data_IF_172520102581
#
_entry.id   IF_172520102581
#
_cell.length_a   1.000
_cell.length_b   1.000
_cell.length_c   1.000
_cell.angle_alpha   90.00
_cell.angle_beta   90.00
_cell.angle_gamma   90.00
#
_symmetry.space_group_name_H-M   'P 1'
#
loop_
_entity.id
_entity.type
_entity.pdbx_description
1 polymer ?
#
# COMPACT_ATOMS: atom_id res chain seq x y z
N UNK A 1 -36.79 -5.73 -2.08
CA UNK A 1 -35.26 -4.90 -2.13
C UNK A 1 -34.31 -4.81 -0.60
N UNK A 2 -33.58 -5.78 -1.08
CA UNK A 2 -32.79 -6.24 0.70
C UNK A 2 -31.71 -4.83 0.49
N UNK A 3 -31.78 -4.32 1.63
CA UNK A 3 -30.28 -3.14 1.82
C UNK A 3 -29.25 -4.01 1.52
N UNK A 4 -27.93 -3.04 0.88
CA UNK A 4 -26.89 -3.79 0.93
C UNK A 4 -26.67 -4.19 2.30
N UNK A 5 -25.24 -4.95 2.10
CA UNK A 5 -25.05 -5.55 3.96
C UNK A 5 -24.05 -4.60 4.24
N UNK A 6 -24.26 -4.29 5.60
CA UNK A 6 -23.21 -3.64 6.19
C UNK A 6 -21.67 -3.98 5.77
N UNK A 7 -21.16 -2.75 5.01
CA UNK A 7 -20.03 -3.01 5.05
C UNK A 7 -18.74 -2.36 6.36
N UNK A 8 -18.24 -3.29 6.73
CA UNK A 8 -16.93 -2.72 8.42
C UNK A 8 -16.16 -2.49 7.52
N UNK A 9 -15.78 -2.17 6.71
CA UNK A 9 -14.68 -1.31 5.95
C UNK A 9 -14.53 -0.92 4.88
N UNK A 10 -15.93 0.10 4.55
CA UNK A 10 -16.00 1.11 3.46
C UNK A 10 -14.83 2.22 3.97
N UNK A 11 -14.22 2.37 3.22
CA UNK A 11 -13.75 3.53 2.97
C UNK A 11 -14.56 4.60 3.12
N UNK A 12 -14.28 5.66 3.88
CA UNK A 12 -14.95 6.76 4.18
C UNK A 12 -14.07 7.45 2.90
N UNK A 13 -15.18 7.66 1.73
CA UNK A 13 -15.13 8.75 0.78
C UNK A 13 -14.70 9.79 1.21
N UNK A 14 -14.32 10.36 2.39
CA UNK A 14 -13.65 11.75 2.27
C UNK A 14 -13.16 12.43 1.38
N UNK A 15 -14.19 13.05 0.59
CA UNK A 15 -13.97 14.18 -0.53
C UNK A 15 -13.04 14.81 0.27
N UNK A 16 -12.03 15.32 0.92
CA UNK A 16 -11.49 16.61 1.50
C UNK A 16 -11.32 17.48 0.85
N UNK A 17 -12.15 18.67 0.63
CA UNK A 17 -12.76 19.56 -0.46
C UNK A 17 -11.23 20.60 -0.43
N UNK A 18 -10.64 20.45 0.46
CA UNK A 18 -9.31 20.98 0.42
C UNK A 18 -7.59 19.73 0.00
N UNK A 19 -7.71 20.36 -1.85
CA UNK A 19 -7.24 19.26 -2.06
C UNK A 19 -5.36 19.88 -1.59
N UNK A 20 -4.99 19.45 -0.78
CA UNK A 20 -3.79 18.92 0.01
C UNK A 20 -2.46 19.91 -0.75
N UNK A 21 -1.93 20.61 -0.20
CA UNK A 21 -0.90 21.21 -1.56
C UNK A 21 -0.02 20.17 -1.54
N UNK A 22 0.11 18.89 -1.65
CA UNK A 22 0.83 17.73 -2.11
C UNK A 22 -0.10 17.44 -3.04
N UNK A 23 -1.07 17.53 -3.06
CA UNK A 23 -2.08 17.20 -4.34
C UNK A 23 -2.09 18.33 -5.44
N UNK A 24 -1.39 18.98 -5.51
CA UNK A 24 -1.19 20.42 -6.76
C UNK A 24 0.07 19.46 -7.03
N UNK A 25 -0.06 19.53 -8.41
CA UNK A 25 0.44 19.33 -9.70
C UNK A 25 2.09 20.11 -9.27
N UNK A 26 3.02 19.25 -9.56
CA UNK A 26 4.35 20.12 -9.49
C UNK A 26 5.26 19.90 -11.05
N UNK A 27 6.28 21.12 -11.09
CA UNK A 27 6.48 21.23 -12.97
C UNK A 27 7.39 20.17 -12.55
N UNK A 28 6.58 19.72 -14.32
CA UNK A 28 7.49 17.68 -15.11
C UNK A 28 6.34 16.74 -14.75
N UNK A 29 5.46 16.97 -14.32
CA UNK A 29 4.44 16.04 -13.59
C UNK A 29 3.28 16.01 -14.63
N UNK A 30 2.75 14.85 -15.18
CA UNK A 30 1.81 15.19 -16.01
C UNK A 30 0.42 13.91 -15.85
N UNK A 31 -0.54 14.39 -15.85
CA UNK A 31 -2.16 13.72 -15.42
C UNK A 31 -2.74 13.34 -16.82
N UNK A 32 -3.20 11.99 -16.72
CA UNK A 32 -3.96 11.64 -17.63
C UNK A 32 -5.99 11.47 -16.82
N UNK A 33 -6.80 11.44 -17.93
CA UNK A 33 -8.00 11.53 -17.32
C UNK A 33 -7.99 9.92 -17.25
N UNK A 34 -8.86 9.50 -16.29
CA UNK A 34 -9.52 7.92 -15.49
C UNK A 34 -10.18 7.71 -16.83
N UNK A 35 -10.30 6.25 -16.95
CA UNK A 35 -11.32 5.60 -17.77
C UNK A 35 -12.48 5.87 -16.49
N UNK A 36 -13.92 5.71 -18.05
CA UNK A 36 -15.12 6.36 -16.75
C UNK A 36 -15.85 5.55 -15.74
N UNK A 37 -15.11 4.17 -15.76
CA UNK A 37 -15.70 2.89 -14.84
C UNK A 37 -14.73 1.95 -14.86
N UNK A 38 -15.14 1.41 -13.49
CA UNK A 38 -13.97 0.31 -12.96
C UNK A 38 -14.37 -1.29 -14.18
N UNK A 39 -13.11 -1.65 -14.36
CA UNK A 39 -13.30 -2.78 -15.32
C UNK A 39 -13.66 -4.09 -14.21
N UNK A 40 -12.60 -3.90 -12.57
CA UNK A 40 -13.65 -5.14 -12.03
C UNK A 40 -13.30 -4.31 -10.59
N UNK A 41 -14.04 -5.32 -9.37
CA UNK A 41 -14.16 -4.64 -7.99
C UNK A 41 -13.34 -5.59 -7.20
N UNK A 42 -12.85 -4.71 -5.78
CA UNK A 42 -11.92 -5.28 -5.11
C UNK A 42 -12.82 -5.33 -3.71
N UNK A 43 -12.47 -6.49 -2.69
CA UNK A 43 -12.58 -6.36 -1.25
C UNK A 43 -11.98 -5.88 -0.57
N UNK A 44 -12.20 -5.21 0.53
CA UNK A 44 -10.75 -4.93 1.60
C UNK A 44 -11.38 -6.20 2.37
N UNK A 45 -10.56 -6.67 2.55
CA UNK A 45 -10.62 -8.12 3.72
C UNK A 45 -10.08 -7.62 5.05
N UNK A 46 -9.95 -6.54 5.43
CA UNK A 46 -9.59 -6.14 6.59
C UNK A 46 -8.84 -4.55 6.41
N UNK A 47 -7.65 -4.15 7.84
CA UNK A 47 -7.28 -3.44 7.63
C UNK A 47 -6.00 -3.13 8.58
N UNK A 48 -5.29 -1.98 8.02
CA UNK A 48 -3.76 -1.99 8.60
C UNK A 48 -4.06 -0.40 9.78
N UNK A 49 -3.44 -1.24 10.98
CA UNK A 49 -3.31 -0.32 12.02
C UNK A 49 -1.90 0.05 11.99
N UNK A 50 -1.56 1.64 12.10
CA UNK A 50 -0.02 1.67 12.00
C UNK A 50 0.37 3.59 13.23
N UNK A 51 0.99 3.31 13.52
CA UNK A 51 1.37 4.65 14.35
C UNK A 51 1.64 6.22 13.67
N UNK A 52 0.86 5.86 12.49
CA UNK A 52 1.22 7.20 11.12
C UNK A 52 -0.50 7.46 10.74
N UNK A 53 -0.37 8.73 11.49
CA UNK A 53 -2.08 9.47 11.31
C UNK A 53 -1.88 10.75 10.09
N UNK A 54 -0.38 10.83 9.97
CA UNK A 54 -0.77 11.83 8.92
C UNK A 54 0.58 11.06 7.68
N UNK A 55 0.42 11.62 6.44
CA UNK A 55 1.54 11.16 5.41
C UNK A 55 2.77 11.39 6.00
N UNK A 56 2.79 11.96 5.76
CA UNK A 56 4.05 13.14 6.11
C UNK A 56 5.06 12.05 7.07
N UNK A 57 4.18 11.46 8.31
CA UNK A 57 4.49 10.69 8.86
C UNK A 57 5.02 9.29 8.38
N UNK A 58 4.69 8.69 7.21
CA UNK A 58 4.91 7.30 6.82
C UNK A 58 6.09 7.22 6.74
N UNK A 59 6.81 5.85 7.11
CA UNK A 59 8.16 5.32 6.12
C UNK A 59 8.21 5.90 4.78
N UNK A 60 9.45 6.04 4.23
CA UNK A 60 9.57 6.66 3.05
C UNK A 60 9.58 5.39 1.89
N UNK A 61 9.73 4.00 2.58
CA UNK A 61 9.88 2.47 2.58
C UNK A 61 9.77 1.57 3.82
N UNK A 62 9.46 0.25 4.21
CA UNK A 62 9.11 -0.41 5.28
C UNK A 62 10.10 -0.66 5.61
N UNK A 63 11.25 -0.51 5.24
CA UNK A 63 12.59 -0.81 6.24
C UNK A 63 13.01 0.27 6.76
N UNK A 64 12.32 1.43 6.83
CA UNK A 64 12.75 2.32 7.61
C UNK A 64 12.09 2.59 8.60
N UNK A 65 11.75 1.82 9.27
CA UNK A 65 10.76 1.49 10.59
C UNK A 65 10.77 0.49 11.01
N UNK A 66 11.28 0.22 12.37
CA UNK A 66 11.23 -1.25 13.29
C UNK A 66 9.34 -1.19 13.77
N UNK A 67 8.56 -0.03 13.75
CA UNK A 67 7.19 0.07 14.04
C UNK A 67 7.01 -1.58 14.14
N UNK A 68 5.96 -1.60 15.49
CA UNK A 68 4.89 -2.39 15.09
C UNK A 68 3.72 -2.13 14.66
N UNK A 69 3.13 -2.87 13.90
CA UNK A 69 1.89 -2.69 13.22
C UNK A 69 0.45 -3.74 13.17
N UNK A 70 -0.54 -4.04 13.26
CA UNK A 70 -1.35 -4.98 13.51
C UNK A 70 -2.28 -4.82 11.84
N UNK A 71 -2.14 -6.23 11.10
CA UNK A 71 -3.40 -6.31 10.63
C UNK A 71 -3.93 -6.83 11.04
N UNK A 72 -5.39 -6.19 11.00
CA UNK A 72 -6.87 -7.10 11.67
C UNK A 72 -7.57 -6.91 10.23
N UNK A 73 -7.82 -8.80 10.21
CA UNK A 73 -8.21 -9.17 9.16
C UNK A 73 -10.24 -8.86 9.28
N UNK A 74 -10.83 -9.10 8.31
CA UNK A 74 -12.49 -9.39 8.75
C UNK A 74 -12.39 -10.56 9.55
N UNK A 75 -13.53 -10.61 10.37
CA UNK A 75 -13.78 -12.23 10.42
C UNK A 75 -14.04 -13.19 9.54
N UNK A 76 -15.22 -12.82 8.34
CA UNK A 76 -15.23 -13.52 7.73
C UNK A 76 -14.54 -14.49 6.80
N UNK A 77 -13.19 -13.82 6.96
CA UNK A 77 -11.87 -14.12 6.25
C UNK A 77 -11.05 -15.14 7.50
N UNK A 78 -11.70 -15.28 8.46
CA UNK A 78 -10.49 -15.83 9.67
C UNK A 78 -9.99 -17.25 9.08
N UNK A 79 -10.99 -18.26 8.92
CA UNK A 79 -10.21 -19.54 8.51
C UNK A 79 -9.20 -19.18 7.41
N UNK A 80 -9.23 -18.60 6.54
CA UNK A 80 -7.78 -18.27 5.46
C UNK A 80 -6.51 -17.98 6.19
N UNK A 81 -6.53 -17.58 7.48
CA UNK A 81 -5.38 -17.44 7.99
C UNK A 81 -4.58 -19.04 8.51
N UNK A 82 -5.13 -20.10 7.90
CA UNK A 82 -4.82 -21.56 9.11
C UNK A 82 -3.41 -21.67 7.93
N UNK A 83 -2.43 -22.03 8.78
CA UNK A 83 -1.25 -21.93 8.51
C UNK A 83 -0.09 -21.18 8.48
N UNK A 84 -0.88 -20.06 8.55
CA UNK A 84 -0.05 -18.34 8.61
C UNK A 84 1.04 -18.05 9.75
N UNK A 85 0.77 -18.48 10.85
CA UNK A 85 1.85 -18.67 12.01
C UNK A 85 3.32 -19.71 11.58
N UNK A 86 3.21 -20.30 10.29
CA UNK A 86 4.19 -20.78 10.04
C UNK A 86 5.35 -19.82 9.21
N UNK A 87 4.88 -19.09 8.93
CA UNK A 87 5.42 -18.06 8.54
C UNK A 87 6.27 -16.98 9.36
N UNK A 88 7.28 -16.63 8.20
CA UNK A 88 8.07 -15.73 9.23
C UNK A 88 8.35 -14.36 8.55
N UNK A 89 8.04 -14.58 7.35
CA UNK A 89 7.38 -12.83 6.38
C UNK A 89 6.09 -13.20 5.80
N UNK A 90 5.73 -12.07 5.66
CA UNK A 90 4.25 -11.77 4.27
C UNK A 90 4.45 -11.08 3.27
N UNK A 91 3.92 -11.85 2.07
CA UNK A 91 3.80 -10.49 1.35
C UNK A 91 2.36 -9.81 1.62
N UNK A 92 2.43 -8.60 2.06
CA UNK A 92 1.06 -7.99 2.46
C UNK A 92 0.45 -6.75 1.16
N UNK A 93 -0.28 -6.82 0.78
CA UNK A 93 -1.35 -6.32 -0.65
C UNK A 93 -2.24 -4.97 0.01
N UNK A 94 -2.36 -4.03 0.16
CA UNK A 94 -3.10 -3.01 0.88
C UNK A 94 -2.92 -1.83 -0.15
N UNK A 95 -4.36 -1.43 0.19
CA UNK A 95 -4.72 -0.27 -0.87
C UNK A 95 -4.38 1.23 -0.32
N UNK A 96 -3.59 2.03 -0.77
CA UNK A 96 -3.43 3.72 -0.64
C UNK A 96 -4.66 4.73 -0.78
N UNK A 97 -5.43 3.69 -0.18
CA UNK A 97 -7.27 4.96 -0.24
C UNK A 97 -7.08 6.61 -0.73
N UNK A 98 -5.87 6.88 -0.13
CA UNK A 98 -6.34 8.44 -0.07
C UNK A 98 -5.47 8.81 -1.29
N UNK A 99 -4.44 8.40 -1.85
CA UNK A 99 -3.32 8.59 -3.54
C UNK A 99 -4.46 8.94 -4.63
N UNK A 100 -4.18 9.97 -5.29
CA UNK A 100 -4.66 10.43 -6.42
C UNK A 100 -4.05 8.88 -7.60
N UNK A 101 -4.93 9.04 -8.20
CA UNK A 101 -4.84 8.13 -9.74
C UNK A 101 -4.13 8.57 -11.10
N UNK A 102 -4.25 9.63 -11.23
CA UNK A 102 -3.95 10.25 -12.50
C UNK A 102 -2.73 10.42 -12.84
N UNK A 103 -1.81 10.41 -11.72
CA UNK A 103 -0.68 10.94 -12.48
C UNK A 103 0.29 9.98 -13.48
N UNK A 104 0.52 9.99 -14.51
CA UNK A 104 1.52 9.21 -15.36
C UNK A 104 2.78 9.13 -15.54
N UNK A 105 3.55 10.55 -15.02
CA UNK A 105 4.50 10.60 -14.84
C UNK A 105 4.58 11.89 -13.37
N UNK A 106 5.34 12.09 -12.58
CA UNK A 106 5.86 12.51 -11.54
C UNK A 106 7.38 12.05 -11.17
N UNK A 107 7.42 13.79 -10.06
CA UNK A 107 8.46 14.72 -10.20
C UNK A 107 8.80 14.50 -8.83
N UNK A 108 8.95 13.17 -7.88
CA UNK A 108 9.66 13.34 -6.68
C UNK A 108 10.73 13.97 -6.28
N UNK A 109 10.38 14.96 -5.14
CA UNK A 109 11.72 15.70 -4.79
C UNK A 109 13.04 15.38 -4.36
N UNK A 110 13.17 14.10 -4.45
CA UNK A 110 14.50 13.40 -4.05
C UNK A 110 15.09 13.25 -4.73
N UNK A 111 14.68 13.09 -6.62
CA UNK A 111 15.49 12.10 -7.76
C UNK A 111 15.43 13.21 -8.74
N UNK A 112 15.38 14.30 -8.94
CA UNK A 112 16.17 15.44 -9.39
C UNK A 112 15.26 15.79 -10.63
N UNK A 113 14.78 14.66 -11.72
CA UNK A 113 13.79 14.30 -12.65
C UNK A 113 13.24 13.74 -12.47
N UNK A 114 11.85 14.35 -13.78
CA UNK A 114 10.53 13.32 -13.35
C UNK A 114 10.55 12.04 -13.99
N UNK A 115 10.14 11.39 -13.39
CA UNK A 115 9.78 10.10 -13.81
C UNK A 115 8.45 9.40 -14.36
N UNK A 116 8.17 8.07 -15.05
CA UNK A 116 7.49 7.37 -15.60
C UNK A 116 6.40 6.73 -13.90
N UNK A 117 5.38 6.78 -13.63
CA UNK A 117 4.79 5.98 -12.54
C UNK A 117 5.08 4.85 -12.87
N UNK A 118 5.38 4.17 -13.46
CA UNK A 118 5.44 2.95 -13.48
C UNK A 118 7.06 2.32 -13.04
N UNK A 119 8.00 3.22 -13.57
CA UNK A 119 9.65 3.35 -12.98
C UNK A 119 9.41 3.86 -11.47
N UNK A 120 8.86 4.18 -10.79
CA UNK A 120 8.84 4.71 -9.51
C UNK A 120 7.67 3.52 -8.57
N UNK A 121 8.02 3.68 -7.08
CA UNK A 121 7.35 3.33 -6.32
C UNK A 121 6.08 3.98 -5.20
N UNK A 122 5.94 5.10 -6.23
CA UNK A 122 4.74 6.19 -5.39
C UNK A 122 3.76 5.42 -5.23
N UNK A 123 2.90 5.84 -3.90
CA UNK A 123 1.66 5.35 -4.14
C UNK A 123 0.51 5.57 -4.89
N UNK A 124 1.05 7.23 -5.00
CA UNK A 124 0.21 7.69 -7.00
C UNK A 124 0.13 6.70 -7.86
N UNK A 125 -0.76 5.81 -8.32
CA UNK A 125 -0.91 5.33 -9.38
C UNK A 125 -2.13 5.03 -10.28
N UNK A 126 -2.83 4.45 -11.29
CA UNK A 126 -3.87 4.23 -11.60
C UNK A 126 -4.65 2.87 -10.82
N UNK A 127 -3.57 1.80 -10.20
CA UNK A 127 -4.50 1.18 -9.21
C UNK A 127 -3.11 0.95 -8.32
N UNK A 128 -3.62 2.27 -6.88
CA UNK A 128 -2.64 2.37 -5.85
C UNK A 128 -2.93 1.29 -5.19
N UNK A 129 -1.89 0.08 -5.42
CA UNK A 129 -1.89 -0.89 -5.01
C UNK A 129 -0.50 -1.17 -4.46
N UNK A 130 -0.17 -1.19 -2.82
CA UNK A 130 1.08 -1.42 -2.53
C UNK A 130 1.55 -2.49 -1.79
N UNK A 131 2.87 -2.53 -1.93
CA UNK A 131 3.29 -4.22 -1.20
C UNK A 131 4.51 -4.00 -0.71
N UNK A 132 4.18 -4.62 0.85
CA UNK A 132 5.23 -4.82 1.52
C UNK A 132 5.32 -6.09 2.01
N UNK A 133 6.93 -6.66 1.91
CA UNK A 133 7.28 -7.79 2.42
C UNK A 133 7.52 -7.40 4.40
N UNK A 134 6.38 -8.26 5.00
CA UNK A 134 6.30 -7.30 6.15
C UNK A 134 6.92 -8.74 7.24
N UNK A 135 7.51 -8.69 8.22
CA UNK A 135 7.92 -9.85 9.48
C UNK A 135 6.97 -10.28 10.00
N UNK A 136 6.36 -10.95 10.26
CA UNK A 136 5.12 -11.52 11.16
C UNK A 136 5.70 -11.77 12.43
N UNK A 137 5.05 -11.33 13.35
CA UNK A 137 5.32 -11.65 14.98
C UNK A 137 4.52 -12.16 15.56
N UNK A 138 3.01 -12.39 15.52
CA UNK A 138 2.59 -13.05 15.93
C UNK A 138 0.76 -13.10 15.06
N UNK A 139 0.49 -14.63 15.58
CA UNK A 139 -1.04 -14.22 14.98
C UNK A 139 -2.10 -14.63 15.98
N UNK A 140 -3.22 -13.64 16.17
CA UNK A 140 -4.34 -13.75 17.48
C UNK A 140 -5.18 -13.78 17.04
N UNK A 141 -6.11 -14.76 16.64
CA UNK A 141 -7.36 -14.67 16.06
C UNK A 141 -7.28 -14.38 14.70
N UNK A 142 -7.94 -12.56 14.56
CA UNK A 142 -8.38 -12.38 13.33
C UNK A 142 -6.73 -10.97 13.49
N UNK A 143 -5.91 -11.28 14.52
CA UNK A 143 -5.71 -10.03 14.20
C UNK A 143 -3.55 -10.56 13.83
N UNK A 144 -2.94 -10.23 13.70
CA UNK A 144 -1.58 -10.44 12.94
C UNK A 144 -0.76 -9.32 13.54
N UNK A 145 0.49 -9.32 13.96
CA UNK A 145 1.30 -8.47 14.95
C UNK A 145 2.65 -8.56 13.92
N UNK A 146 2.89 -7.45 13.07
CA UNK A 146 3.96 -7.33 11.99
C UNK A 146 4.55 -5.94 12.41
N UNK A 147 6.14 -6.09 11.55
CA UNK A 147 7.19 -5.03 11.18
C UNK A 147 7.27 -5.06 9.80
N UNK A 148 7.61 -4.01 9.14
CA UNK A 148 7.91 -3.59 8.11
C UNK A 148 6.58 -3.07 7.08
N UNK A 149 5.81 -2.37 7.60
CA UNK A 149 4.59 -1.45 6.89
C UNK A 149 5.21 0.29 6.49
N UNK A 150 4.18 0.43 5.64
CA UNK A 150 4.75 2.06 5.56
C UNK A 150 3.71 2.84 5.06
N UNK A 151 2.09 2.54 5.53
CA UNK A 151 0.93 2.92 5.38
C UNK A 151 0.62 3.55 6.27
N UNK A 152 -0.44 4.49 5.82
CA UNK A 152 -1.61 5.46 7.13
C UNK A 152 -2.09 3.95 7.83
N UNK A 153 -2.59 4.84 9.01
CA UNK A 153 -3.42 4.09 9.96
C UNK A 153 -4.66 3.99 9.53
N UNK A 154 -5.26 2.65 9.17
CA UNK A 154 -6.50 2.59 9.04
C UNK A 154 -6.57 2.29 7.04
N UNK A 155 -5.54 2.21 6.66
CA UNK A 155 -5.47 1.68 4.93
C UNK A 155 -5.89 0.61 4.97
N UNK A 156 -6.83 0.06 3.98
CA UNK A 156 -7.47 -1.10 3.80
C UNK A 156 -6.41 -2.08 3.06
N UNK A 157 -6.98 -3.34 3.55
CA UNK A 157 -6.21 -4.58 2.82
C UNK A 157 -6.44 -5.59 2.04
N UNK A 158 -5.99 -5.74 1.31
CA UNK A 158 -6.26 -6.72 -0.16
C UNK A 158 -6.33 -7.85 -0.25
N UNK A 159 -4.92 -8.13 0.53
CA UNK A 159 -4.44 -9.42 0.36
C UNK A 159 -3.37 -9.81 1.25
N UNK A 160 -2.86 -11.35 1.34
CA UNK A 160 -2.03 -11.51 2.37
C UNK A 160 -1.19 -12.78 1.55
N UNK A 161 -0.06 -13.13 1.50
CA UNK A 161 0.42 -13.92 0.97
C UNK A 161 2.05 -14.27 1.97
N UNK A 162 1.99 -15.83 2.05
CA UNK A 162 3.34 -16.33 2.40
C UNK A 162 4.51 -15.77 1.23
N UNK A 163 5.74 -15.70 2.47
CA UNK A 163 6.73 -15.15 1.33
C UNK A 163 7.94 -15.99 1.57
N UNK A 164 8.12 -16.51 0.22
CA UNK A 164 9.03 -17.79 -0.25
C UNK A 164 10.34 -17.02 -0.89
N UNK A 165 11.63 -16.95 -0.19
CA UNK A 165 12.89 -16.45 -0.35
C UNK A 165 13.42 -17.68 -1.34
N UNK A 166 13.07 -18.64 -1.66
CA UNK A 166 13.05 -19.06 -3.05
C UNK A 166 12.76 -18.85 -4.29
N UNK A 167 12.00 -18.06 -4.39
CA UNK A 167 10.68 -17.51 -5.41
C UNK A 167 10.77 -16.43 -5.71
N UNK A 168 10.53 -15.55 -4.42
CA UNK A 168 10.46 -13.97 -4.53
C UNK A 168 11.43 -13.05 -4.34
N UNK A 169 12.51 -13.50 -3.97
CA UNK A 169 13.70 -12.70 -3.77
C UNK A 169 14.65 -13.25 -5.25
N UNK A 170 14.92 -11.74 -6.04
CA UNK A 170 15.69 -11.68 -6.61
C UNK A 170 16.96 -10.77 -6.58
N UNK A 171 18.16 -11.25 -6.03
CA UNK A 171 18.70 -10.53 -4.85
C UNK A 171 20.07 -9.46 -5.51
N UNK A 172 20.09 -9.41 -7.12
CA UNK A 172 21.02 -8.77 -7.93
C UNK A 172 20.19 -7.84 -8.91
N UNK A 173 18.88 -8.08 -8.65
CA UNK A 173 17.64 -6.39 -9.29
C UNK A 173 18.39 -5.38 -9.40
N UNK A 174 18.40 -4.68 -10.28
CA UNK A 174 19.00 -3.56 -11.05
C UNK A 174 17.75 -2.60 -10.84
N UNK A 175 17.60 -1.11 -10.85
CA UNK A 175 17.29 -0.22 -11.06
C UNK A 175 17.98 0.93 -12.00
N UNK A 176 17.81 0.70 -12.89
CA UNK A 176 19.14 1.57 -13.55
C UNK A 176 19.43 3.22 -13.46
N UNK A 177 18.77 3.29 -13.18
CA UNK A 177 18.16 5.32 -13.12
C UNK A 177 18.97 5.50 -11.58
N UNK A 178 18.86 4.56 -10.72
CA UNK A 178 18.46 4.90 -9.38
C UNK A 178 20.45 4.24 -9.23
N UNK A 179 20.84 3.21 -9.96
CA UNK A 179 21.83 2.54 -9.42
C UNK A 179 23.44 3.83 -9.97
N UNK A 180 22.37 4.69 -11.06
CA UNK A 180 23.48 5.56 -12.11
C UNK A 180 23.80 6.64 -10.71
N UNK A 181 23.18 6.63 -9.92
CA UNK A 181 23.57 8.03 -8.28
C UNK A 181 24.57 7.41 -7.91
N UNK A 182 24.76 5.93 -7.92
CA UNK A 182 25.51 5.59 -6.59
C UNK A 182 27.44 5.87 -6.88
N UNK A 183 27.04 5.94 -8.33
CA UNK A 183 28.79 6.25 -9.05
C UNK A 183 28.99 7.80 -9.40
#
# INVERSE_FOLDING_TARGET
MTSPPDRPFAATAGHDPEASEEDRMRPGEVAVPLPEGFDAGLFYIGRVRTPWHHRGDCPRNARQSDAVCTIELDPRYAQGLTGVETCTHLLVLYWMHQARRDLVVQAPRHYGEPRGTFALRSPVRPNPIAASVARLVAVEGTRLTVIGLDCLDGTPLLDLKPYFASTDAVADAVVGWHAARKS
#
